data_IF_575447635069
#
_entry.id   IF_575447635069
#
_cell.length_a   1.000
_cell.length_b   1.000
_cell.length_c   1.000
_cell.angle_alpha   90.00
_cell.angle_beta   90.00
_cell.angle_gamma   90.00
#
_symmetry.space_group_name_H-M   'P 1'
#
loop_
_entity.id
_entity.type
_entity.pdbx_description
1 polymer ?
#
# COMPACT_ATOMS: atom_id res chain seq x y z
N UNK A 1 -17.25 0.93 11.01
CA UNK A 1 -17.09 2.30 11.02
C UNK A 1 -15.70 2.78 11.56
N UNK A 2 -15.44 4.03 11.16
CA UNK A 2 -14.09 4.28 10.66
C UNK A 2 -13.12 4.20 12.58
N UNK A 3 -11.91 4.24 11.83
CA UNK A 3 -11.26 4.03 13.18
C UNK A 3 -9.96 4.36 13.18
N UNK A 4 -9.21 4.07 14.13
CA UNK A 4 -7.76 4.01 13.78
C UNK A 4 -7.09 2.88 13.51
N UNK A 5 -6.17 2.59 13.08
CA UNK A 5 -5.89 0.58 13.17
C UNK A 5 -5.14 1.01 14.73
N UNK A 6 -5.14 -0.84 14.79
CA UNK A 6 -4.69 -1.22 15.91
C UNK A 6 -3.09 -1.15 16.20
N UNK A 7 -2.51 -0.89 17.03
CA UNK A 7 -0.88 -0.76 16.93
C UNK A 7 -0.64 -2.98 16.84
N UNK A 8 0.53 -3.29 15.84
CA UNK A 8 1.18 -4.12 15.22
C UNK A 8 -0.32 -4.88 14.46
N UNK A 9 -1.08 -4.31 14.24
CA UNK A 9 -2.22 -4.98 12.98
C UNK A 9 -1.57 -4.69 11.07
N UNK A 10 -1.73 -5.40 10.82
CA UNK A 10 -1.66 -5.80 9.51
C UNK A 10 -1.91 -4.21 8.28
N UNK A 11 -3.51 -3.47 9.04
CA UNK A 11 -3.91 -2.24 8.68
C UNK A 11 -2.76 -1.30 8.80
N UNK A 12 -2.65 -1.21 10.37
CA UNK A 12 -1.11 -0.34 10.65
C UNK A 12 0.22 -0.56 9.98
N UNK A 13 0.42 -1.41 9.82
CA UNK A 13 1.71 -1.59 8.66
C UNK A 13 1.55 -1.54 7.73
N UNK A 14 0.76 -1.18 6.67
CA UNK A 14 0.36 -1.04 5.61
C UNK A 14 -0.17 0.70 5.10
N UNK A 15 -0.41 1.09 6.22
CA UNK A 15 -0.84 2.42 6.41
C UNK A 15 0.43 3.29 6.85
N UNK A 16 1.09 2.73 8.13
CA UNK A 16 1.82 3.84 8.60
C UNK A 16 3.34 3.15 8.11
N UNK A 17 3.32 3.44 6.56
CA UNK A 17 4.81 3.47 6.05
C UNK A 17 5.77 4.55 5.46
N UNK A 18 6.05 5.13 6.14
CA UNK A 18 6.93 6.40 6.44
C UNK A 18 7.80 6.92 5.34
N UNK A 19 8.55 5.31 5.02
CA UNK A 19 10.02 5.31 3.66
C UNK A 19 9.50 4.50 2.49
N UNK A 20 10.10 4.98 1.59
CA UNK A 20 9.76 4.52 -0.23
C UNK A 20 11.41 4.43 -0.56
N UNK A 21 11.79 3.44 -1.18
CA UNK A 21 13.54 2.85 -1.60
C UNK A 21 13.00 3.17 -3.08
N UNK A 22 14.20 3.18 -3.72
CA UNK A 22 13.82 3.09 -5.24
C UNK A 22 15.47 2.88 -5.67
N UNK A 23 15.39 1.92 -6.34
CA UNK A 23 16.87 1.69 -7.15
C UNK A 23 17.53 2.68 -8.63
N UNK A 24 18.65 3.03 -8.13
CA UNK A 24 18.98 3.78 -9.64
C UNK A 24 19.62 3.13 -10.53
N UNK A 25 19.70 3.23 -11.81
CA UNK A 25 20.54 2.67 -12.86
C UNK A 25 21.93 2.29 -12.43
N UNK A 26 22.43 3.39 -11.59
CA UNK A 26 24.26 3.18 -10.92
C UNK A 26 23.74 2.13 -10.11
N UNK A 27 22.84 1.55 -9.77
CA UNK A 27 23.09 0.35 -8.38
C UNK A 27 22.69 1.24 -7.82
N UNK A 28 22.93 1.71 -7.71
CA UNK A 28 22.48 2.90 -5.54
C UNK A 28 21.30 2.51 -5.47
N UNK A 29 20.67 3.07 -3.97
CA UNK A 29 19.18 2.92 -3.72
C UNK A 29 19.06 4.75 -3.12
N UNK A 30 18.13 4.76 -3.60
CA UNK A 30 17.77 6.44 -3.11
C UNK A 30 16.86 5.77 -1.92
N UNK A 31 16.49 6.72 -0.78
CA UNK A 31 15.41 6.44 0.52
C UNK A 31 14.40 7.91 0.54
N UNK A 32 13.20 7.92 0.12
CA UNK A 32 12.86 9.30 0.20
C UNK A 32 11.55 8.95 1.83
N UNK A 33 11.38 9.98 2.53
CA UNK A 33 10.47 10.01 3.66
C UNK A 33 9.39 10.61 3.12
N UNK A 34 7.94 10.38 3.26
CA UNK A 34 6.84 10.58 3.25
C UNK A 34 5.86 10.49 4.49
N UNK A 35 6.10 11.80 4.90
CA UNK A 35 5.02 12.24 6.33
C UNK A 35 3.42 12.72 6.05
N UNK A 36 2.89 11.98 6.50
CA UNK A 36 1.18 12.03 6.90
C UNK A 36 0.50 11.63 8.50
N UNK A 37 -0.63 12.75 8.41
CA UNK A 37 -1.32 11.82 9.99
C UNK A 37 -1.35 10.20 9.89
N UNK A 38 -1.78 9.75 10.67
CA UNK A 38 -2.21 8.23 10.73
C UNK A 38 -2.92 8.51 10.63
N UNK A 39 -3.75 7.48 9.68
CA UNK A 39 -4.95 7.87 8.83
C UNK A 39 -5.74 6.83 9.49
N UNK A 40 -7.07 7.14 9.89
CA UNK A 40 -8.36 6.64 9.62
C UNK A 40 -8.56 5.43 9.07
N UNK A 41 -9.15 4.30 9.06
CA UNK A 41 -9.40 3.13 8.27
C UNK A 41 -10.96 2.29 8.77
N UNK A 42 -11.76 2.49 7.46
CA UNK A 42 -13.17 1.48 7.28
C UNK A 42 -12.48 -0.16 7.31
N UNK A 43 -12.77 -1.11 8.15
CA UNK A 43 -12.54 -2.17 7.66
C UNK A 43 -13.90 -3.01 7.47
N UNK A 44 -13.56 -4.28 7.21
CA UNK A 44 -14.69 -4.95 6.39
C UNK A 44 -15.49 -4.67 5.08
N UNK A 45 -14.60 -3.79 4.21
CA UNK A 45 -14.43 -3.64 3.29
C UNK A 45 -15.07 -4.59 2.31
N UNK A 46 -15.72 -4.86 1.09
CA UNK A 46 -16.03 -5.87 0.31
C UNK A 46 -14.88 -5.44 -0.97
N UNK A 47 -13.96 -5.95 -1.17
CA UNK A 47 -13.05 -5.83 -2.25
C UNK A 47 -13.14 -6.83 -3.50
N UNK A 48 -13.53 -6.55 -4.46
CA UNK A 48 -13.61 -7.50 -5.70
C UNK A 48 -12.63 -6.86 -6.97
N UNK A 49 -12.01 -7.71 -7.52
CA UNK A 49 -11.10 -7.22 -8.93
C UNK A 49 -11.70 -7.93 -9.80
N UNK A 50 -11.89 -7.12 -10.90
CA UNK A 50 -12.71 -7.62 -11.81
C UNK A 50 -12.27 -6.51 -13.08
N UNK A 51 -11.83 -7.79 -14.78
CA UNK A 51 -11.54 -6.69 -15.93
C UNK A 51 -10.88 -8.14 -16.41
N UNK A 52 -10.27 -8.02 -17.39
CA UNK A 52 -9.25 -8.37 -18.10
C UNK A 52 -8.17 -8.33 -17.84
N UNK A 53 -7.55 -9.57 -16.45
CA UNK A 53 -6.65 -10.10 -15.98
C UNK A 53 -5.79 -10.90 -16.86
N UNK A 54 -6.40 -11.81 -17.53
CA UNK A 54 -5.54 -12.69 -18.54
C UNK A 54 -4.86 -11.94 -19.67
N UNK A 55 -5.31 -10.66 -20.01
CA UNK A 55 -4.55 -9.64 -21.04
C UNK A 55 -3.43 -9.14 -20.35
N UNK A 56 -3.62 -8.60 -19.27
CA UNK A 56 -2.88 -7.84 -18.47
C UNK A 56 -1.71 -8.60 -17.34
N UNK A 57 -1.82 -9.38 -16.86
CA UNK A 57 -1.02 -10.03 -16.21
C UNK A 57 -0.48 -11.73 -16.79
N UNK A 58 0.23 -12.74 -16.06
CA UNK A 58 0.96 -13.67 -15.84
C UNK A 58 -0.31 -14.81 -15.36
N UNK A 59 -0.22 -16.04 -16.12
CA UNK A 59 -1.32 -16.83 -15.50
C UNK A 59 -1.16 -16.90 -14.06
N UNK A 60 0.29 -17.16 -13.60
CA UNK A 60 0.35 -17.26 -11.72
C UNK A 60 -0.46 -16.21 -10.82
N UNK A 61 -0.12 -15.39 -11.86
CA UNK A 61 -0.71 -14.11 -11.18
C UNK A 61 -2.34 -13.36 -11.00
N UNK A 62 -2.84 -14.26 -12.07
CA UNK A 62 -4.29 -13.85 -12.20
C UNK A 62 -5.07 -15.03 -11.59
N UNK A 63 -4.54 -15.93 -11.36
CA UNK A 63 -5.01 -17.12 -10.80
C UNK A 63 -5.56 -16.59 -9.27
N UNK A 64 -4.15 -15.83 -8.52
CA UNK A 64 -3.70 -14.91 -7.50
C UNK A 64 -5.21 -14.14 -7.46
N UNK A 65 -4.89 -13.13 -8.34
CA UNK A 65 -6.12 -12.05 -8.34
C UNK A 65 -7.28 -12.18 -8.10
N UNK A 66 -8.21 -13.25 -8.32
CA UNK A 66 -8.87 -13.82 -8.63
C UNK A 66 -9.58 -14.70 -6.86
N UNK A 67 -8.61 -14.54 -6.14
CA UNK A 67 -8.89 -15.58 -5.11
C UNK A 67 -9.75 -14.64 -4.08
N UNK A 68 -10.45 -14.28 -3.63
CA UNK A 68 -10.72 -13.87 -1.75
C UNK A 68 -9.40 -13.14 -1.32
N UNK A 69 -9.43 -11.68 -0.78
CA UNK A 69 -8.04 -10.96 -0.12
C UNK A 69 -7.95 -11.49 0.85
N UNK A 70 -6.54 -11.19 1.24
CA UNK A 70 -6.68 -11.75 2.95
C UNK A 70 -6.90 -10.75 3.86
N UNK A 71 -6.91 -9.77 3.48
CA UNK A 71 -7.84 -8.41 4.20
C UNK A 71 -7.84 -7.05 3.06
N UNK A 72 -8.90 -6.72 3.50
CA UNK A 72 -9.44 -5.51 3.14
C UNK A 72 -9.79 -4.56 3.95
N UNK A 73 -9.58 -3.02 3.51
CA UNK A 73 -9.73 -1.71 4.28
C UNK A 73 -9.82 -0.66 3.15
N UNK A 74 -10.31 0.49 3.68
CA UNK A 74 -10.04 1.58 3.26
C UNK A 74 -9.67 2.70 3.78
N UNK A 75 -8.19 3.34 4.09
CA UNK A 75 -8.23 4.43 4.51
C UNK A 75 -8.66 5.77 4.24
N UNK A 76 -8.90 6.63 5.58
CA UNK A 76 -9.48 8.00 4.64
C UNK A 76 -8.51 9.06 3.78
N UNK A 77 -7.19 8.80 3.84
CA UNK A 77 -6.41 9.57 3.59
C UNK A 77 -5.66 11.05 4.10
N UNK A 78 -5.08 11.55 3.50
CA UNK A 78 -5.13 12.78 3.92
C UNK A 78 -4.18 13.58 2.98
N UNK A 79 -3.91 15.36 2.79
CA UNK A 79 -2.40 15.37 2.48
C UNK A 79 -0.92 15.11 3.37
N UNK A 80 -0.49 15.34 2.05
CA UNK A 80 1.00 14.01 2.32
C UNK A 80 2.27 15.50 2.34
N UNK A 81 3.02 14.95 2.69
CA UNK A 81 4.54 15.71 2.37
C UNK A 81 5.23 14.53 2.31
N UNK A 82 6.15 14.51 0.89
CA UNK A 82 7.21 14.00 0.37
C UNK A 82 8.49 15.01 0.07
N UNK A 83 9.50 14.59 0.90
CA UNK A 83 10.75 14.74 0.68
C UNK A 83 11.47 14.41 0.07
N UNK A 84 12.38 15.10 -0.34
CA UNK A 84 13.49 15.06 -1.20
C UNK A 84 14.53 13.67 -1.12
N UNK A 85 14.79 13.06 -2.08
CA UNK A 85 15.65 11.91 -1.95
C UNK A 85 16.45 11.86 -1.46
N UNK A 86 17.30 11.50 -0.51
CA UNK A 86 18.51 11.11 -0.04
C UNK A 86 19.30 9.94 -0.50
N UNK A 87 20.72 9.76 -0.88
CA UNK A 87 21.27 8.53 -1.31
C UNK A 87 21.30 7.61 0.00
N UNK A 88 20.85 6.74 -0.32
CA UNK A 88 21.49 5.39 0.82
C UNK A 88 23.27 5.17 1.03
#
# INVERSE_FOLDING_TARGET
MLKQPCPGSLDEFITEHYWGYTAQSDGSTVEYQVEHPSWRIWTDVAARVEGNLQGLYPPDLVEFLKAPPASSFMAEGSEVTVFDPQKL
#
